data_IF_792929194007
#
_entry.id   IF_792929194007
#
_cell.length_a   1.000
_cell.length_b   1.000
_cell.length_c   1.000
_cell.angle_alpha   90.00
_cell.angle_beta   90.00
_cell.angle_gamma   90.00
#
_symmetry.space_group_name_H-M   'P 1'
#
loop_
_entity.id
_entity.type
_entity.pdbx_description
1 polymer ?
#
# COMPACT_ATOMS: atom_id res chain seq x y z
N UNK A 1 -18.71 8.63 18.16
CA UNK A 1 -18.72 7.93 17.25
C UNK A 1 -17.87 6.96 17.07
N UNK A 2 -17.21 5.43 17.17
CA UNK A 2 -15.61 5.28 17.00
C UNK A 2 -15.73 5.33 15.17
N UNK A 3 -14.76 5.85 14.90
CA UNK A 3 -14.34 6.25 13.68
C UNK A 3 -14.41 4.52 13.02
N UNK A 4 -15.27 4.05 11.94
CA UNK A 4 -15.21 2.51 11.11
C UNK A 4 -13.69 2.90 11.13
N UNK A 5 -13.12 1.23 10.91
CA UNK A 5 -11.79 0.98 10.34
C UNK A 5 -11.38 1.04 9.38
N UNK A 6 -12.07 1.03 8.10
CA UNK A 6 -11.69 1.75 6.70
C UNK A 6 -11.77 3.90 6.55
N UNK A 7 -12.11 4.14 7.57
CA UNK A 7 -12.29 5.70 8.10
C UNK A 7 -10.36 6.05 8.84
N UNK A 8 -10.10 5.34 9.60
CA UNK A 8 -9.10 5.24 10.03
C UNK A 8 -7.83 4.93 9.08
N UNK A 9 -8.59 3.95 8.26
CA UNK A 9 -7.19 3.37 7.24
C UNK A 9 -6.86 4.58 6.46
N UNK A 10 -8.09 5.06 5.51
CA UNK A 10 -7.63 6.49 4.73
C UNK A 10 -7.22 7.71 5.41
N UNK A 11 -7.36 7.59 6.50
CA UNK A 11 -6.44 8.91 7.42
C UNK A 11 -4.85 9.13 7.31
N UNK A 12 -4.95 7.34 7.51
CA UNK A 12 -3.50 6.81 7.78
C UNK A 12 -2.61 6.91 6.05
N UNK A 13 -3.51 6.16 5.27
CA UNK A 13 -3.51 6.44 3.65
C UNK A 13 -2.77 8.14 3.53
N UNK A 14 -3.45 9.07 3.44
CA UNK A 14 -3.61 10.53 3.13
C UNK A 14 -2.20 11.23 4.53
N UNK A 15 -2.50 10.58 5.35
CA UNK A 15 -1.38 11.16 6.21
C UNK A 15 0.16 10.80 5.65
N UNK A 16 0.24 9.67 5.20
CA UNK A 16 1.66 8.99 4.76
C UNK A 16 1.70 9.20 3.25
N UNK A 17 0.94 9.73 2.51
CA UNK A 17 0.81 10.58 1.05
C UNK A 17 1.47 11.70 1.55
N UNK A 18 0.72 12.63 1.91
CA UNK A 18 1.24 13.89 2.15
C UNK A 18 2.55 13.73 2.93
N UNK A 19 2.92 13.10 3.73
CA UNK A 19 4.95 12.90 4.31
C UNK A 19 4.83 12.96 2.79
N UNK A 20 4.77 11.79 2.25
CA UNK A 20 5.53 11.53 1.13
C UNK A 20 6.23 12.33 0.07
N UNK A 21 4.90 13.43 -0.02
CA UNK A 21 4.94 14.90 -0.81
C UNK A 21 5.81 15.92 -0.27
N UNK A 22 5.64 16.23 1.00
CA UNK A 22 5.96 16.96 2.18
C UNK A 22 7.26 16.80 2.74
N UNK A 23 7.97 15.20 2.64
CA UNK A 23 9.11 15.37 3.05
C UNK A 23 10.19 15.98 2.57
N UNK A 24 10.31 16.01 1.24
CA UNK A 24 11.61 16.40 0.56
C UNK A 24 11.12 18.48 0.53
N UNK A 25 10.05 18.91 0.72
CA UNK A 25 10.34 20.24 0.69
C UNK A 25 10.33 20.76 2.28
N UNK A 26 10.12 19.70 3.17
CA UNK A 26 10.34 20.30 4.89
C UNK A 26 11.48 19.51 5.19
N UNK A 27 13.01 19.22 3.98
CA UNK A 27 13.76 18.38 4.61
C UNK A 27 13.96 17.42 5.49
N UNK A 28 12.54 16.93 5.61
CA UNK A 28 12.57 15.30 6.45
C UNK A 28 13.51 14.34 6.10
N UNK A 29 13.19 13.98 4.97
CA UNK A 29 14.08 12.96 4.02
C UNK A 29 14.24 13.20 2.76
N UNK A 30 15.70 13.33 2.14
CA UNK A 30 15.66 13.36 0.62
C UNK A 30 17.09 13.40 0.60
N UNK A 31 17.55 12.92 -0.86
CA UNK A 31 19.05 12.80 -1.19
C UNK A 31 19.23 14.31 -2.08
N UNK A 32 19.93 14.87 -1.83
CA UNK A 32 20.89 15.75 -2.46
C UNK A 32 21.83 15.68 -3.58
N UNK A 33 21.17 15.66 -4.64
CA UNK A 33 22.69 15.74 -5.60
C UNK A 33 23.65 16.62 -6.50
N UNK A 34 23.33 17.86 -5.41
CA UNK A 34 24.05 18.95 -5.45
C UNK A 34 24.94 18.62 -4.53
N UNK A 35 24.51 18.60 -3.21
CA UNK A 35 25.46 18.49 -1.54
C UNK A 35 26.13 17.17 -1.87
N UNK A 36 25.52 16.10 -2.77
CA UNK A 36 25.77 14.39 -2.70
C UNK A 36 25.52 13.79 -1.45
N UNK A 37 24.73 14.24 -0.45
CA UNK A 37 24.62 13.61 0.88
C UNK A 37 23.23 13.34 1.08
N UNK A 38 22.59 12.79 1.99
CA UNK A 38 21.31 12.50 2.35
C UNK A 38 20.82 13.87 3.63
N UNK A 39 19.91 14.10 3.03
CA UNK A 39 19.23 15.43 4.31
C UNK A 39 18.28 14.31 5.29
N UNK A 40 18.59 14.47 6.58
CA UNK A 40 17.42 13.78 7.49
C UNK A 40 16.73 15.01 8.47
N UNK A 41 15.91 15.26 8.49
CA UNK A 41 15.38 16.24 9.42
C UNK A 41 15.77 17.64 9.80
N UNK A 42 16.26 18.09 8.14
CA UNK A 42 16.99 19.42 7.68
C UNK A 42 18.83 19.32 8.34
N UNK A 43 18.99 18.24 8.99
CA UNK A 43 20.60 18.16 9.09
C UNK A 43 20.71 17.12 8.21
N UNK A 44 22.90 17.64 7.87
CA UNK A 44 23.31 16.86 6.92
C UNK A 44 23.34 15.26 7.28
N UNK A 45 23.22 14.20 6.09
CA UNK A 45 23.53 13.06 7.02
C UNK A 45 24.73 12.25 6.00
N UNK A 46 25.81 12.70 6.31
CA UNK A 46 26.89 12.53 5.78
C UNK A 46 27.70 10.99 6.02
N UNK A 47 28.27 10.34 5.08
CA UNK A 47 28.60 9.14 5.02
C UNK A 47 30.26 9.76 5.44
N UNK A 48 30.26 10.21 5.61
CA UNK A 48 31.81 10.71 5.96
C UNK A 48 32.82 11.09 4.40
N UNK A 49 32.57 10.71 3.46
CA UNK A 49 32.92 10.58 2.27
C UNK A 49 34.25 11.50 1.60
N UNK A 50 33.11 12.77 1.96
CA UNK A 50 34.32 13.99 1.60
C UNK A 50 35.94 14.49 2.42
N UNK A 51 35.24 13.81 4.09
CA UNK A 51 36.20 13.99 4.69
C UNK A 51 37.53 13.38 4.35
N UNK A 52 36.79 11.34 3.94
CA UNK A 52 37.65 10.88 3.33
C UNK A 52 39.18 11.13 2.16
N UNK A 53 38.20 11.70 1.27
CA UNK A 53 38.60 12.56 -0.22
C UNK A 53 39.52 13.64 0.69
N UNK A 54 39.00 14.67 1.69
CA UNK A 54 40.52 15.41 1.87
C UNK A 54 41.10 15.43 2.83
N UNK A 55 41.17 13.48 3.07
CA UNK A 55 42.50 13.23 4.08
C UNK A 55 42.27 13.55 5.45
N UNK A 56 41.31 14.15 5.85
CA UNK A 56 41.43 14.31 7.22
C UNK A 56 40.56 13.27 8.08
N UNK A 57 40.70 11.43 7.64
CA UNK A 57 40.04 10.71 8.60
C UNK A 57 40.47 9.61 8.26
N UNK A 58 40.66 8.41 8.57
CA UNK A 58 41.30 6.97 8.51
C UNK A 58 40.57 6.05 7.34
N UNK A 59 40.89 5.65 6.46
CA UNK A 59 40.45 4.47 5.91
C UNK A 59 39.12 3.73 6.64
N UNK A 60 39.78 3.35 7.71
CA UNK A 60 39.25 2.20 9.14
C UNK A 60 38.41 3.09 9.62
N UNK A 61 38.21 4.56 10.04
CA UNK A 61 37.04 5.35 10.34
C UNK A 61 36.06 5.53 9.03
N UNK A 62 36.77 6.21 7.84
CA UNK A 62 35.35 6.15 6.72
C UNK A 62 34.76 4.96 6.73
N UNK A 63 34.99 3.79 6.75
CA UNK A 63 34.29 2.65 6.86
C UNK A 63 33.68 2.37 7.96
N UNK A 64 34.07 2.69 8.91
CA UNK A 64 32.81 2.57 10.23
C UNK A 64 32.38 3.24 10.37
N UNK A 65 32.78 4.52 9.54
CA UNK A 65 30.96 6.01 9.46
C UNK A 65 30.06 5.25 8.34
N UNK A 66 30.67 4.89 7.32
CA UNK A 66 30.00 4.57 6.19
C UNK A 66 29.03 2.68 6.62
N UNK A 67 29.14 1.82 7.58
CA UNK A 67 28.68 0.72 7.56
C UNK A 67 27.56 1.52 9.37
N UNK A 68 28.01 1.72 9.66
CA UNK A 68 27.42 2.40 11.15
C UNK A 68 26.40 3.41 10.40
N UNK A 69 26.75 4.72 9.88
CA UNK A 69 25.54 5.56 9.43
C UNK A 69 24.92 5.07 8.31
N UNK A 70 25.30 3.58 7.18
CA UNK A 70 24.55 4.05 6.35
C UNK A 70 24.06 3.31 6.24
N UNK A 71 24.84 1.82 6.40
CA UNK A 71 24.33 -0.15 6.18
C UNK A 71 23.48 -0.04 7.27
N UNK A 72 23.87 0.00 8.75
CA UNK A 72 23.38 -0.17 9.77
C UNK A 72 21.60 0.15 9.67
N UNK A 73 21.20 1.54 9.72
CA UNK A 73 20.66 1.77 9.93
C UNK A 73 19.32 1.47 8.63
N UNK A 74 19.48 1.73 7.13
CA UNK A 74 19.19 0.46 6.53
C UNK A 74 18.74 -0.92 6.83
N UNK A 75 19.92 -1.44 7.18
CA UNK A 75 19.94 -2.88 7.36
C UNK A 75 18.23 -2.85 8.28
N UNK A 76 18.86 -2.02 9.36
CA UNK A 76 17.68 -2.12 10.73
C UNK A 76 15.98 -1.76 10.20
N UNK A 77 16.08 -1.07 9.46
CA UNK A 77 14.94 -0.48 8.84
C UNK A 77 14.29 -1.74 7.92
N UNK A 78 14.96 -2.19 7.00
CA UNK A 78 14.76 -3.45 6.28
C UNK A 78 14.14 -4.33 7.05
N UNK A 79 14.67 -4.78 8.17
CA UNK A 79 14.94 -5.90 8.83
C UNK A 79 13.37 -5.62 9.62
N UNK A 80 13.18 -4.60 10.18
CA UNK A 80 11.97 -4.18 11.14
C UNK A 80 10.94 -4.66 9.78
N UNK A 81 11.04 -3.58 8.53
CA UNK A 81 9.81 -3.94 7.91
C UNK A 81 9.38 -5.25 7.21
N UNK A 82 10.58 -6.10 7.08
CA UNK A 82 10.59 -7.93 7.46
C UNK A 82 10.05 -8.22 8.12
N UNK A 83 10.47 -7.87 9.10
CA UNK A 83 9.58 -8.78 10.77
C UNK A 83 8.17 -8.00 11.02
N UNK A 84 7.83 -6.88 10.74
CA UNK A 84 6.41 -6.48 10.86
C UNK A 84 5.82 -7.58 9.32
N UNK A 85 6.09 -7.21 8.49
CA UNK A 85 5.40 -7.96 7.32
C UNK A 85 5.41 -10.02 7.59
N UNK A 86 6.26 -10.25 8.47
CA UNK A 86 6.32 -11.47 8.68
C UNK A 86 5.14 -11.82 9.65
N UNK A 87 4.43 -11.13 10.51
CA UNK A 87 3.64 -11.23 11.64
C UNK A 87 2.44 -11.15 11.11
N UNK A 88 2.55 -9.47 10.16
CA UNK A 88 1.06 -8.69 10.15
C UNK A 88 0.65 -8.67 8.18
N UNK A 89 1.76 -9.56 7.64
CA UNK A 89 1.82 -9.95 6.48
C UNK A 89 2.06 -8.27 5.69
N UNK A 90 1.46 -7.95 4.17
CA UNK A 90 1.60 -6.56 3.86
C UNK A 90 0.69 -5.18 4.37
N UNK A 91 0.63 -5.50 5.56
CA UNK A 91 -0.30 -4.54 5.92
C UNK A 91 0.12 -3.18 5.24
N UNK A 92 1.73 -2.75 5.80
CA UNK A 92 2.14 -1.40 4.91
C UNK A 92 2.06 -1.12 3.92
N UNK A 93 1.44 -2.16 3.07
CA UNK A 93 0.91 -1.92 1.43
C UNK A 93 -0.45 -1.45 1.41
N UNK A 94 -1.06 -1.44 2.26
CA UNK A 94 -2.69 -1.66 2.40
C UNK A 94 -2.97 -0.11 3.67
N UNK A 95 -2.19 0.21 4.38
CA UNK A 95 -2.73 1.04 5.28
C UNK A 95 -1.45 2.76 4.95
N UNK A 96 -0.26 2.39 4.65
CA UNK A 96 0.75 3.39 4.65
C UNK A 96 1.15 3.87 3.19
N UNK A 97 1.21 3.19 2.15
CA UNK A 97 2.25 2.97 0.98
C UNK A 97 1.43 4.05 -0.10
N UNK A 98 2.31 5.00 0.18
CA UNK A 98 1.65 5.99 -0.84
C UNK A 98 0.86 5.87 -2.25
N UNK A 99 1.70 4.64 -2.70
CA UNK A 99 1.43 4.24 -4.19
C UNK A 99 0.30 3.31 -4.13
N UNK A 100 0.15 2.59 -3.14
CA UNK A 100 -1.66 1.87 -2.48
C UNK A 100 -2.45 2.88 -2.53
N UNK A 101 -2.70 3.53 -1.90
CA UNK A 101 -3.63 5.09 -1.89
C UNK A 101 -4.27 5.77 -3.44
N UNK A 102 -3.31 6.02 -4.17
CA UNK A 102 -3.45 6.41 -5.49
C UNK A 102 -3.84 5.60 -6.26
N UNK A 103 -3.47 4.33 -5.91
CA UNK A 103 -4.02 3.32 -7.15
C UNK A 103 -5.43 2.43 -6.35
N UNK A 104 -5.87 2.94 -5.33
CA UNK A 104 -7.19 2.36 -4.49
C UNK A 104 -8.08 3.60 -5.32
N UNK A 105 -7.70 4.68 -4.70
CA UNK A 105 -8.66 6.35 -5.69
C UNK A 105 -8.87 6.07 -7.12
N UNK A 106 -7.75 5.50 -8.31
CA UNK A 106 -8.61 5.55 -9.32
C UNK A 106 -8.84 4.02 -9.60
N UNK A 107 -8.81 3.34 -8.83
CA UNK A 107 -9.36 2.33 -8.78
C UNK A 107 -10.75 2.18 -8.80
N UNK A 108 -11.38 3.59 -8.01
CA UNK A 108 -12.74 4.14 -7.26
C UNK A 108 -13.53 4.41 -8.80
N UNK A 109 -12.44 5.35 -8.84
CA UNK A 109 -13.18 6.03 -10.00
C UNK A 109 -13.20 5.58 -11.31
N UNK A 110 -12.59 4.39 -11.77
CA UNK A 110 -12.28 3.93 -13.01
C UNK A 110 -13.81 2.75 -12.96
N UNK A 111 -13.96 2.18 -11.16
CA UNK A 111 -15.16 1.22 -11.46
C UNK A 111 -16.60 2.29 -11.21
N UNK A 112 -16.21 3.18 -10.82
CA UNK A 112 -17.59 4.07 -11.24
C UNK A 112 -17.39 4.69 -12.42
N UNK A 113 -16.47 4.16 -13.14
CA UNK A 113 -16.79 5.37 -15.00
C UNK A 113 -17.00 3.61 -15.73
N UNK A 114 -17.05 2.51 -15.39
CA UNK A 114 -16.78 1.62 -16.50
C UNK A 114 -17.48 0.02 -15.66
N UNK A 115 -17.83 0.32 -14.31
CA UNK A 115 -18.30 -1.14 -13.62
C UNK A 115 -17.09 -2.01 -12.92
N UNK A 116 -15.66 -2.18 -14.02
CA UNK A 116 -14.80 -2.49 -13.86
C UNK A 116 -13.52 -2.33 -12.88
N UNK A 117 -12.81 -2.73 -12.40
CA UNK A 117 -11.39 -2.45 -11.55
C UNK A 117 -10.47 -2.54 -12.30
N UNK A 118 -10.30 -2.90 -13.65
CA UNK A 118 -9.51 -2.59 -14.50
C UNK A 118 -9.92 -2.64 -15.90
N UNK A 119 -9.05 -2.77 -17.05
CA UNK A 119 -9.78 -2.41 -17.91
C UNK A 119 -9.55 -3.61 -18.92
N UNK A 120 -8.56 -4.90 -18.40
CA UNK A 120 -8.25 -5.83 -18.37
C UNK A 120 -9.52 -6.90 -17.97
N UNK A 121 -10.17 -6.60 -17.09
CA UNK A 121 -11.29 -7.35 -16.64
C UNK A 121 -12.13 -7.50 -17.62
N UNK A 122 -12.74 -8.60 -18.29
CA UNK A 122 -14.03 -9.39 -18.76
C UNK A 122 -15.29 -8.95 -18.57
N UNK A 123 -15.62 -9.27 -17.36
CA UNK A 123 -16.88 -8.85 -17.06
C UNK A 123 -17.33 -7.26 -15.58
N UNK A 124 -18.05 -6.88 -15.85
CA UNK A 124 -18.22 -5.85 -15.06
C UNK A 124 -18.74 -6.49 -13.23
N UNK A 125 -18.47 -5.57 -12.39
CA UNK A 125 -18.87 -6.18 -11.03
C UNK A 125 -20.15 -6.34 -11.24
N UNK A 126 -20.91 -6.73 -9.91
CA UNK A 126 -22.31 -7.09 -9.91
C UNK A 126 -22.40 -5.44 -9.12
N UNK A 127 -24.19 -4.87 -10.13
CA UNK A 127 -24.63 -3.53 -9.81
C UNK A 127 -24.55 -3.45 -8.41
N UNK A 128 -25.11 -4.39 -7.38
CA UNK A 128 -25.85 -4.57 -6.33
C UNK A 128 -24.19 -4.43 -5.53
N UNK A 129 -24.19 -3.23 -4.53
CA UNK A 129 -23.08 -3.23 -4.04
C UNK A 129 -23.32 -3.58 -2.41
N UNK A 130 -22.19 -4.31 -1.74
CA UNK A 130 -22.28 -4.41 -0.30
C UNK A 130 -23.41 -3.94 1.16
N UNK A 131 -23.33 -2.03 0.27
CA UNK A 131 -24.36 -1.60 1.50
C UNK A 131 -26.06 -1.51 0.82
N UNK A 132 -25.83 -2.62 0.06
CA UNK A 132 -27.67 -2.35 -0.68
C UNK A 132 -28.08 -1.50 -1.89
N UNK A 133 -26.87 -0.45 -2.14
CA UNK A 133 -27.29 0.18 -3.22
C UNK A 133 -27.00 -0.35 -4.41
N UNK A 134 -27.83 0.29 -5.68
CA UNK A 134 -27.40 -0.23 -7.03
C UNK A 134 -26.60 0.68 -7.54
N UNK A 135 -25.49 0.67 -8.17
CA UNK A 135 -24.12 1.62 -8.77
C UNK A 135 -24.08 0.80 -10.54
N UNK A 136 -24.92 1.96 -11.20
CA UNK A 136 -25.06 1.66 -12.81
C UNK A 136 -23.60 2.03 -13.33
N UNK A 137 -22.47 1.66 -13.88
CA UNK A 137 -21.72 2.26 -14.58
C UNK A 137 -22.07 3.66 -15.23
N UNK A 138 -21.21 4.74 -15.11
CA UNK A 138 -21.23 5.94 -16.12
C UNK A 138 -20.22 6.32 -16.90
N UNK A 139 -20.08 6.15 -17.92
CA UNK A 139 -19.09 6.66 -19.00
C UNK A 139 -18.32 8.01 -18.52
N UNK A 140 -19.32 8.82 -18.16
CA UNK A 140 -19.22 10.34 -17.83
C UNK A 140 -17.56 10.76 -17.01
N UNK A 141 -17.51 9.23 -15.81
CA UNK A 141 -16.24 9.22 -15.02
C UNK A 141 -15.15 8.85 -15.71
N UNK A 142 -15.01 8.87 -16.92
CA UNK A 142 -13.36 8.53 -17.74
C UNK A 142 -12.88 9.76 -17.67
N UNK A 143 -13.36 11.07 -18.38
CA UNK A 143 -12.43 12.18 -18.50
C UNK A 143 -12.03 12.55 -16.94
N UNK A 144 -13.16 12.78 -15.86
CA UNK A 144 -12.09 12.41 -14.37
C UNK A 144 -11.40 11.45 -14.05
N UNK A 145 -11.39 9.71 -14.14
CA UNK A 145 -10.48 9.19 -14.41
C UNK A 145 -8.76 9.48 -14.96
N UNK A 146 -8.82 9.78 -15.59
CA UNK A 146 -7.85 10.24 -17.01
C UNK A 146 -7.13 11.41 -16.35
N UNK A 147 -7.76 12.37 -15.52
CA UNK A 147 -7.49 13.30 -14.74
C UNK A 147 -6.44 13.27 -13.94
N UNK A 148 -7.33 12.41 -13.01
CA UNK A 148 -6.61 12.22 -11.73
C UNK A 148 -5.29 11.56 -11.74
N UNK A 149 -5.31 10.21 -12.77
CA UNK A 149 -3.99 9.45 -13.25
C UNK A 149 -2.82 10.34 -13.20
N UNK A 150 -3.59 11.61 -14.44
CA UNK A 150 -2.41 12.36 -14.66
C UNK A 150 -1.75 13.26 -13.95
N UNK A 151 -2.67 13.41 -12.76
CA UNK A 151 -2.46 14.96 -11.86
C UNK A 151 -1.56 14.03 -10.78
N UNK A 152 -1.96 12.57 -10.14
CA UNK A 152 -1.09 12.20 -9.46
C UNK A 152 0.36 11.50 -10.17
N UNK A 153 0.45 11.05 -11.24
CA UNK A 153 1.35 10.95 -11.99
C UNK A 153 2.50 11.78 -11.68
N UNK A 154 2.07 13.22 -12.39
CA UNK A 154 2.78 14.52 -12.48
C UNK A 154 3.50 14.40 -11.17
N UNK A 155 2.51 14.35 -10.23
CA UNK A 155 2.82 14.61 -8.68
C UNK A 155 3.71 14.01 -8.14
N UNK A 156 3.72 12.83 -8.60
CA UNK A 156 5.09 11.67 -8.19
C UNK A 156 5.97 11.93 -8.63
N UNK A 157 6.19 12.32 -10.10
CA UNK A 157 7.30 12.50 -11.05
C UNK A 157 7.94 13.59 -10.09
N UNK A 158 6.94 14.75 -10.03
CA UNK A 158 7.79 16.06 -9.16
C UNK A 158 8.51 15.84 -7.78
N UNK A 159 7.45 15.24 -7.20
CA UNK A 159 7.81 14.30 -5.81
C UNK A 159 9.38 13.52 -5.73
N UNK A 160 9.68 12.83 -6.69
CA UNK A 160 9.89 11.81 -7.07
C UNK A 160 11.87 13.15 -7.42
N UNK A 161 11.30 13.60 -8.41
CA UNK A 161 12.61 14.76 -8.69
C UNK A 161 12.92 15.78 -7.70
N UNK A 162 12.09 15.85 -7.23
CA UNK A 162 12.31 16.83 -5.42
C UNK A 162 12.91 16.22 -4.50
N UNK A 163 12.99 14.74 -4.05
CA UNK A 163 14.04 13.69 -3.07
C UNK A 163 15.26 13.54 -4.03
N UNK A 164 15.50 14.52 -5.06
CA UNK A 164 16.99 14.13 -5.67
C UNK A 164 17.90 15.52 -5.63
N UNK A 165 16.70 16.43 -6.06
CA UNK A 165 17.12 17.93 -6.53
C UNK A 165 16.70 18.60 -5.32
N UNK A 166 17.23 19.91 -5.29
CA UNK A 166 16.84 21.04 -4.62
C UNK A 166 15.40 21.42 -4.58
N UNK A 167 14.20 20.97 -3.79
CA UNK A 167 12.62 21.40 -3.86
C UNK A 167 12.64 22.82 -3.90
N UNK A 168 13.01 23.50 -3.45
CA UNK A 168 12.53 24.62 -3.79
C UNK A 168 13.27 25.84 -5.57
N UNK A 169 14.32 25.28 -5.67
CA UNK A 169 14.63 25.31 -7.21
C UNK A 169 13.20 24.32 -8.62
N UNK A 170 12.95 23.15 -8.08
CA UNK A 170 11.95 22.62 -8.95
C UNK A 170 11.10 23.21 -8.94
N UNK A 171 10.27 23.94 -7.53
CA UNK A 171 8.97 24.37 -7.63
C UNK A 171 9.14 25.52 -8.47
N UNK A 172 10.15 26.13 -8.12
CA UNK A 172 10.50 27.78 -8.82
C UNK A 172 10.47 27.76 -10.29
N UNK A 173 11.26 26.87 -10.57
CA UNK A 173 11.63 26.40 -12.48
C UNK A 173 10.38 26.02 -12.65
N UNK A 174 9.24 25.07 -11.76
CA UNK A 174 8.34 24.82 -12.45
C UNK A 174 7.14 25.84 -12.42
N UNK A 175 7.07 26.84 -11.75
CA UNK A 175 6.04 27.83 -11.38
C UNK A 175 6.47 29.01 -12.54
N UNK A 176 7.58 29.27 -12.81
CA UNK A 176 8.25 30.41 -13.78
C UNK A 176 8.27 29.66 -15.12
N UNK A 177 8.18 28.04 -15.10
CA UNK A 177 7.92 27.50 -16.99
C UNK A 177 9.59 27.66 -17.05
N UNK A 178 10.82 28.15 -16.32
CA UNK A 178 12.04 27.62 -16.47
C UNK A 178 13.18 26.49 -16.46
N UNK A 179 12.08 25.36 -16.40
CA UNK A 179 12.49 23.77 -15.88
C UNK A 179 14.26 23.66 -17.26
N UNK A 180 14.71 23.34 -16.67
CA UNK A 180 16.69 22.77 -17.50
C UNK A 180 15.16 21.52 -18.19
N UNK A 181 16.45 21.50 -19.54
CA UNK A 181 16.05 20.56 -20.78
C UNK A 181 16.23 18.73 -19.79
N UNK A 182 17.51 18.90 -18.58
CA UNK A 182 16.66 17.80 -18.04
C UNK A 182 16.12 17.27 -17.49
N UNK A 183 15.50 18.60 -16.18
CA UNK A 183 13.97 18.27 -15.32
C UNK A 183 12.98 17.93 -16.01
N UNK A 184 12.61 18.75 -17.32
CA UNK A 184 11.62 18.49 -17.84
C UNK A 184 11.78 17.47 -18.64
N UNK A 185 12.56 17.01 -19.02
CA UNK A 185 12.51 15.65 -19.79
C UNK A 185 12.42 14.26 -18.23
N UNK A 186 12.81 14.66 -17.02
CA UNK A 186 12.19 13.67 -15.86
C UNK A 186 10.91 13.84 -15.71
N UNK A 187 10.82 14.88 -15.67
CA UNK A 187 8.93 14.94 -15.30
C UNK A 187 8.20 14.73 -16.32
N UNK A 188 8.80 14.98 -17.71
CA UNK A 188 7.48 14.43 -18.63
C UNK A 188 7.60 12.92 -19.15
N UNK A 189 9.15 12.29 -18.82
CA UNK A 189 8.95 10.65 -19.57
C UNK A 189 8.67 9.74 -17.94
N UNK A 190 8.96 10.76 -16.64
CA UNK A 190 8.06 9.89 -15.24
C UNK A 190 6.81 10.19 -15.28
N UNK A 191 6.31 10.72 -15.54
CA UNK A 191 4.80 11.36 -15.58
C UNK A 191 4.04 10.36 -16.87
N UNK A 192 4.49 10.05 -17.73
CA UNK A 192 4.47 9.18 -18.99
C UNK A 192 4.48 7.72 -18.51
N UNK A 193 5.29 7.32 -17.52
CA UNK A 193 5.60 5.76 -17.36
C UNK A 193 4.51 6.15 -16.40
N UNK A 194 4.99 6.19 -15.27
CA UNK A 194 3.61 6.55 -13.77
C UNK A 194 2.01 6.24 -14.38
N UNK A 195 1.84 7.15 -15.31
CA UNK A 195 0.45 7.40 -16.02
C UNK A 195 0.44 5.86 -16.48
N UNK A 196 0.72 5.10 -17.62
CA UNK A 196 1.06 4.06 -18.28
C UNK A 196 0.94 2.91 -16.88
N UNK A 197 1.50 3.17 -15.76
CA UNK A 197 1.36 2.61 -14.88
C UNK A 197 0.06 2.45 -14.27
N UNK A 198 -0.37 3.50 -13.46
CA UNK A 198 -1.52 3.92 -12.97
C UNK A 198 -2.55 3.12 -13.88
N UNK A 199 -2.47 3.73 -15.01
CA UNK A 199 -4.20 3.01 -16.02
C UNK A 199 -4.14 1.89 -16.18
N UNK A 200 -2.91 1.07 -16.68
CA UNK A 200 -3.07 -0.25 -17.61
C UNK A 200 -2.45 -1.59 -16.35
N UNK A 201 -1.28 -0.79 -15.51
CA UNK A 201 -0.48 -2.36 -14.96
C UNK A 201 -0.17 -1.80 -13.54
N UNK A 202 -1.35 -1.29 -12.80
CA UNK A 202 -1.03 -0.75 -11.30
C UNK A 202 -1.19 -2.38 -10.72
N UNK A 203 -2.44 -2.78 -11.08
CA UNK A 203 -2.20 -4.39 -10.10
C UNK A 203 -1.18 -5.29 -9.93
N UNK A 204 -0.69 -5.20 -11.50
CA UNK A 204 0.48 -5.84 -11.41
C UNK A 204 1.71 -5.13 -11.49
N UNK A 205 2.21 -4.34 -10.84
CA UNK A 205 3.00 -3.67 -10.59
C UNK A 205 2.79 -3.64 -8.61
N UNK A 206 1.88 -3.50 -7.88
CA UNK A 206 1.79 -3.97 -6.65
C UNK A 206 1.78 -5.03 -6.32
N UNK A 207 1.36 -6.26 -7.25
CA UNK A 207 1.24 -7.46 -7.08
C UNK A 207 3.18 -8.18 -7.36
N UNK A 208 3.97 -7.74 -8.29
CA UNK A 208 5.03 -8.02 -9.23
C UNK A 208 6.06 -7.22 -9.02
N UNK A 209 5.64 -6.08 -9.14
CA UNK A 209 6.96 -5.15 -9.39
C UNK A 209 7.88 -4.40 -8.57
N UNK A 210 6.33 -4.52 -7.29
CA UNK A 210 6.93 -3.79 -6.25
C UNK A 210 7.91 -4.43 -5.15
N UNK A 211 9.02 -4.09 -5.10
CA UNK A 211 10.20 -5.23 -4.84
C UNK A 211 9.99 -5.18 -3.21
N UNK A 212 9.25 -4.00 -2.30
CA UNK A 212 8.89 -4.14 -0.97
C UNK A 212 7.49 -4.91 -0.55
N UNK A 213 6.43 -4.60 -1.75
CA UNK A 213 5.68 -5.60 -1.70
C UNK A 213 6.32 -7.57 -1.73
N UNK A 214 6.60 -7.40 -2.74
CA UNK A 214 6.96 -9.10 -2.99
C UNK A 214 8.08 -9.67 -1.86
N UNK A 215 8.78 -8.90 -1.11
CA UNK A 215 9.86 -9.61 -0.24
C UNK A 215 8.55 -9.33 1.12
N UNK A 216 7.40 -8.47 1.58
CA UNK A 216 6.81 -8.73 3.01
C UNK A 216 5.84 -9.85 2.46
N UNK A 217 4.99 -10.27 1.05
CA UNK A 217 4.88 -11.33 0.58
C UNK A 217 5.81 -12.77 1.13
N UNK A 218 6.91 -12.74 0.79
CA UNK A 218 7.74 -13.53 0.85
C UNK A 218 7.84 -13.74 2.00
N UNK A 219 8.55 -12.45 3.58
CA UNK A 219 8.78 -12.98 4.77
C UNK A 219 7.01 -13.76 5.36
N UNK A 220 6.17 -13.13 4.66
CA UNK A 220 4.16 -13.40 5.65
C UNK A 220 4.28 -14.94 5.49
N UNK A 221 4.51 -15.48 3.77
CA UNK A 221 4.50 -16.77 3.40
C UNK A 221 5.50 -17.69 4.27
N UNK A 222 6.27 -17.26 4.43
CA UNK A 222 7.33 -18.12 5.52
C UNK A 222 6.80 -18.50 6.84
N UNK A 223 5.69 -17.58 7.23
CA UNK A 223 4.98 -17.46 8.72
C UNK A 223 3.68 -18.08 8.67
N UNK A 224 3.38 -19.55 9.22
CA UNK A 224 2.19 -19.77 9.21
C UNK A 224 1.16 -19.15 10.17
N UNK A 225 2.15 -18.94 11.34
CA UNK A 225 0.92 -18.05 12.41
C UNK A 225 1.11 -16.58 12.29
N UNK A 226 1.29 -15.76 10.73
CA UNK A 226 1.27 -14.35 10.60
C UNK A 226 -0.13 -14.46 10.00
N UNK A 227 -0.57 -13.22 10.81
CA UNK A 227 -1.65 -12.36 10.71
C UNK A 227 -2.41 -12.88 9.24
N UNK A 228 -3.82 -12.89 8.66
CA UNK A 228 -4.37 -13.09 7.72
C UNK A 228 -5.73 -13.26 8.07
N UNK A 229 -6.53 -12.77 6.42
CA UNK A 229 -8.49 -12.92 6.35
C UNK A 229 -8.40 -14.10 7.02
N UNK A 230 -8.98 -14.63 7.98
CA UNK A 230 -10.02 -15.60 8.25
C UNK A 230 -11.12 -15.72 7.94
N UNK A 231 -11.76 -16.81 7.55
CA UNK A 231 -13.54 -17.11 7.51
C UNK A 231 -13.89 -18.45 8.10
N UNK A 232 -14.88 -17.47 8.79
CA UNK A 232 -15.55 -19.22 9.43
C UNK A 232 -16.63 -20.05 8.71
N UNK A 233 -16.33 -21.16 8.64
CA UNK A 233 -16.69 -21.95 7.53
C UNK A 233 -17.78 -23.20 8.26
N UNK A 234 -18.17 -22.76 9.92
CA UNK A 234 -19.34 -23.46 10.25
C UNK A 234 -20.45 -22.53 9.69
N UNK A 235 -20.12 -21.43 9.75
CA UNK A 235 -21.12 -20.05 9.02
C UNK A 235 -21.64 -20.10 7.66
N UNK A 236 -20.77 -20.83 6.76
CA UNK A 236 -20.59 -20.65 5.19
C UNK A 236 -22.16 -20.56 4.95
N UNK A 237 -22.70 -21.17 4.83
CA UNK A 237 -24.79 -20.91 4.49
C UNK A 237 -24.65 -19.70 4.51
N UNK A 238 -24.51 -18.79 5.15
CA UNK A 238 -25.07 -17.47 5.20
C UNK A 238 -24.63 -17.02 4.17
N UNK A 239 -23.21 -17.83 3.59
CA UNK A 239 -22.67 -16.46 2.47
C UNK A 239 -23.76 -17.13 1.05
N UNK A 240 -24.24 -18.27 0.73
CA UNK A 240 -25.12 -18.50 0.20
C UNK A 240 -26.49 -17.08 -0.27
N UNK A 241 -26.97 -16.25 0.67
CA UNK A 241 -27.28 -15.55 0.41
C UNK A 241 -26.80 -13.98 0.00
N UNK A 242 -25.11 -13.95 -0.66
CA UNK A 242 -24.66 -13.20 -0.38
C UNK A 242 -24.02 -12.89 -2.13
N UNK A 243 -23.91 -11.93 -2.61
CA UNK A 243 -23.62 -12.06 -4.05
C UNK A 243 -22.05 -11.86 -4.22
N UNK A 244 -21.21 -12.49 -2.91
CA UNK A 244 -20.04 -12.72 -2.88
C UNK A 244 -19.27 -11.34 -2.54
N UNK A 245 -19.68 -10.32 -2.21
CA UNK A 245 -19.82 -8.84 -1.46
C UNK A 245 -17.63 -9.02 -1.63
N UNK A 246 -17.51 -9.71 -0.72
CA UNK A 246 -16.15 -9.93 -0.40
C UNK A 246 -15.32 -10.09 -1.43
N UNK A 247 -14.95 -10.85 -2.09
CA UNK A 247 -14.34 -10.92 -3.30
C UNK A 247 -14.43 -9.58 -4.19
N UNK A 248 -15.89 -9.39 -4.38
CA UNK A 248 -16.01 -8.02 -5.43
C UNK A 248 -15.10 -6.93 -4.86
N UNK A 249 -15.30 -6.31 -3.50
CA UNK A 249 -14.03 -5.29 -2.94
C UNK A 249 -12.79 -5.66 -2.97
N UNK A 250 -12.67 -6.47 -2.94
CA UNK A 250 -11.08 -6.91 -2.57
C UNK A 250 -10.18 -6.32 -3.99
N UNK A 251 -9.39 -5.23 -3.84
CA UNK A 251 -8.59 -4.24 -4.74
C UNK A 251 -7.39 -5.39 -5.18
N UNK A 252 -7.03 -6.42 -4.41
CA UNK A 252 -6.31 -7.34 -4.90
C UNK A 252 -6.75 -8.59 -5.93
N UNK A 253 -7.97 -8.59 -5.81
CA UNK A 253 -8.73 -9.29 -6.68
C UNK A 253 -8.61 -10.90 -6.02
N UNK A 254 -8.14 -10.92 -4.92
CA UNK A 254 -8.33 -12.47 -3.92
C UNK A 254 -9.34 -12.47 -3.57
N UNK A 255 -9.98 -14.12 -3.35
CA UNK A 255 -11.25 -14.36 -2.64
C UNK A 255 -10.60 -15.01 -1.21
N UNK A 256 -11.12 -13.83 -0.53
CA UNK A 256 -10.84 -14.12 1.18
C UNK A 256 -11.27 -14.88 1.89
N UNK A 257 -12.11 -16.07 0.95
CA UNK A 257 -12.45 -17.54 1.59
C UNK A 257 -11.70 -18.39 1.41
N UNK A 258 -10.63 -18.17 0.65
CA UNK A 258 -9.55 -19.15 0.05
C UNK A 258 -8.52 -19.49 1.49
N UNK A 259 -7.38 -20.25 1.15
CA UNK A 259 -6.12 -20.40 2.32
C UNK A 259 -5.29 -19.46 2.18
N UNK A 260 -4.56 -19.01 2.78
CA UNK A 260 -3.07 -17.96 2.58
C UNK A 260 -2.50 -18.10 1.48
N UNK A 261 -1.92 -19.41 0.86
CA UNK A 261 -1.30 -19.76 -0.22
C UNK A 261 -2.29 -19.07 -1.66
N UNK A 262 -3.42 -18.79 -1.59
CA UNK A 262 -4.19 -18.62 -3.00
C UNK A 262 -4.18 -17.04 -2.14
N UNK A 263 -3.62 -16.13 -1.52
CA UNK A 263 -3.88 -15.13 -0.67
C UNK A 263 -2.99 -14.68 -0.70
N UNK A 264 -1.25 -14.68 -1.09
CA UNK A 264 -0.40 -14.42 -1.16
C UNK A 264 0.23 -12.54 -1.44
N UNK A 265 -0.58 -12.32 -1.82
CA UNK A 265 -0.81 -10.76 -2.55
C UNK A 265 -1.67 -9.74 -1.15
N UNK A 266 -2.29 -10.52 -0.19
CA UNK A 266 -2.95 -10.02 0.29
C UNK A 266 -2.76 -8.75 1.42
N UNK A 267 -3.13 -7.13 0.99
CA UNK A 267 -2.58 -6.08 1.69
C UNK A 267 -3.17 -5.83 2.63
N UNK A 268 -3.69 -6.66 3.77
CA UNK A 268 -4.53 -6.54 4.74
C UNK A 268 -5.10 -5.28 5.30
N UNK A 269 -5.99 -5.00 4.16
CA UNK A 269 -6.62 -3.80 4.00
C UNK A 269 -8.29 -3.78 4.90
N UNK A 270 -8.59 -5.03 5.07
CA UNK A 270 -9.91 -5.06 5.68
C UNK A 270 -11.15 -4.73 5.15
N UNK A 271 -10.80 -4.34 3.51
CA UNK A 271 -12.40 -4.33 3.13
C UNK A 271 -13.06 -5.54 2.70
N UNK A 272 -12.70 -6.24 2.94
CA UNK A 272 -13.45 -7.82 2.58
C UNK A 272 -14.65 -8.02 4.26
N UNK A 273 -13.69 -7.90 5.06
CA UNK A 273 -14.05 -8.14 6.63
C UNK A 273 -15.42 -7.01 6.68
N UNK A 274 -15.26 -5.12 6.18
CA UNK A 274 -15.57 -4.28 6.36
C UNK A 274 -17.16 -4.62 5.04
N UNK A 275 -16.92 -5.23 4.45
CA UNK A 275 -17.85 -5.54 3.28
C UNK A 275 -19.18 -6.71 3.85
N UNK A 276 -18.49 -7.89 4.23
CA UNK A 276 -19.05 -8.68 5.12
C UNK A 276 -19.89 -8.54 6.05
N UNK A 277 -19.23 -7.59 7.01
CA UNK A 277 -20.28 -6.99 8.38
C UNK A 277 -21.12 -6.03 7.64
N UNK A 278 -20.95 -5.22 6.52
CA UNK A 278 -22.24 -4.61 5.70
C UNK A 278 -23.41 -5.75 5.47
N UNK A 279 -22.62 -6.14 4.55
CA UNK A 279 -23.91 -7.28 4.14
C UNK A 279 -24.67 -8.23 5.42
N UNK A 280 -23.94 -8.69 6.76
CA UNK A 280 -24.46 -9.13 7.38
C UNK A 280 -25.30 -8.43 8.85
N UNK A 281 -25.12 -7.02 8.54
CA UNK A 281 -25.53 -5.99 9.53
C UNK A 281 -27.24 -5.49 9.71
N UNK A 282 -28.01 -6.11 8.48
CA UNK A 282 -29.62 -5.93 8.56
C UNK A 282 -29.94 -7.07 8.93
N UNK A 283 -29.69 -8.16 8.97
CA UNK A 283 -29.92 -9.79 9.92
C UNK A 283 -29.08 -9.75 10.80
N UNK A 284 -28.55 -8.36 11.45
CA UNK A 284 -28.05 -8.28 13.14
C UNK A 284 -26.74 -9.72 13.35
N UNK A 285 -26.52 -10.07 12.38
CA UNK A 285 -25.49 -11.10 12.09
C UNK A 285 -23.81 -10.70 12.18
N UNK A 286 -23.16 -11.53 12.99
CA UNK A 286 -21.65 -10.88 12.87
C UNK A 286 -20.99 -10.96 11.64
N UNK A 287 -20.12 -10.42 11.65
CA UNK A 287 -19.14 -10.97 9.85
C UNK A 287 -18.68 -11.85 10.08
N UNK A 288 -19.07 -12.78 8.77
CA UNK A 288 -18.04 -14.63 8.91
C UNK A 288 -16.42 -14.60 8.00
N UNK A 289 -15.99 -12.59 8.18
CA UNK A 289 -14.60 -12.31 7.65
C UNK A 289 -13.79 -11.87 9.06
N UNK A 290 -12.70 -12.04 9.47
CA UNK A 290 -11.69 -11.44 10.52
C UNK A 290 -10.43 -11.97 10.50
N UNK A 291 -9.66 -10.95 11.27
CA UNK A 291 -8.08 -11.27 11.50
C UNK A 291 -7.97 -12.21 12.00
N UNK A 292 -7.23 -13.31 11.82
CA UNK A 292 -6.85 -14.06 13.06
C UNK A 292 -5.67 -14.53 12.75
N UNK A 293 -4.67 -14.47 13.86
CA UNK A 293 -3.37 -14.81 14.11
C UNK A 293 -3.06 -15.85 15.04
N UNK A 294 -1.71 -16.39 15.02
CA UNK A 294 -1.16 -17.88 15.75
C UNK A 294 -2.07 -18.75 15.54
N UNK A 295 -2.52 -19.17 16.61
CA UNK A 295 -2.71 -21.02 16.32
C UNK A 295 -4.43 -21.32 15.55
N UNK A 296 -5.10 -20.12 15.11
CA UNK A 296 -6.36 -19.69 14.29
C UNK A 296 -5.70 -19.57 12.79
N UNK A 297 -4.64 -18.25 12.76
CA UNK A 297 -4.03 -18.24 11.52
C UNK A 297 -3.51 -19.75 10.73
N UNK A 298 -3.10 -20.68 11.43
CA UNK A 298 -2.23 -21.84 11.03
C UNK A 298 -3.17 -22.71 10.09
N UNK A 299 -4.54 -22.63 10.44
CA UNK A 299 -5.66 -23.04 9.63
C UNK A 299 -6.12 -22.51 8.40
N UNK A 300 -5.55 -21.37 8.21
CA UNK A 300 -5.52 -20.81 7.54
C UNK A 300 -4.81 -20.98 6.38
N UNK A 301 -3.71 -20.98 7.29
CA UNK A 301 -2.05 -20.93 6.60
C UNK A 301 -2.48 -22.47 5.84
N UNK A 302 -2.61 -23.62 6.50
CA UNK A 302 -2.30 -25.03 6.12
C UNK A 302 -3.84 -25.47 5.04
N UNK A 303 -4.94 -24.80 5.05
CA UNK A 303 -6.56 -25.30 5.00
C UNK A 303 -6.60 -26.63 5.80
N UNK A 304 -5.95 -27.01 7.05
CA UNK A 304 -6.40 -28.32 7.80
C UNK A 304 -7.50 -27.37 8.98
N UNK A 305 -8.46 -27.75 9.49
CA UNK A 305 -8.58 -27.80 10.66
C UNK A 305 -7.92 -27.50 11.78
N UNK A 306 -8.22 -26.17 12.95
CA UNK A 306 -7.91 -26.17 14.09
C UNK A 306 -8.06 -27.23 14.74
N UNK A 307 -6.98 -28.16 15.52
CA UNK A 307 -7.10 -28.65 16.22
C UNK A 307 -8.11 -28.35 17.32
N UNK A 308 -9.30 -28.66 17.59
CA UNK A 308 -10.55 -27.82 18.84
C UNK A 308 -9.72 -27.73 20.34
N UNK A 309 -9.00 -26.65 20.44
CA UNK A 309 -9.13 -26.04 22.12
C UNK A 309 -10.81 -25.54 22.07
N UNK A 310 -11.20 -26.19 23.28
CA UNK A 310 -12.89 -25.64 23.77
C UNK A 310 -12.81 -24.18 23.83
N UNK A 311 -13.46 -23.65 23.52
CA UNK A 311 -13.76 -22.04 23.52
C UNK A 311 -13.57 -21.83 25.69
N UNK A 312 -12.94 -20.93 25.68
CA UNK A 312 -12.96 -20.28 26.60
C UNK A 312 -13.74 -19.42 27.21
N UNK A 313 -14.67 -19.90 28.01
CA UNK A 313 -15.81 -19.01 28.08
C UNK A 313 -15.50 -17.60 29.09
N UNK A 314 -15.90 -16.48 28.38
CA UNK A 314 -15.88 -14.93 28.41
C UNK A 314 -16.10 -15.10 29.64
N UNK A 315 -16.40 -14.32 30.95
CA UNK A 315 -16.92 -14.55 31.92
C UNK A 315 -18.11 -12.95 31.27
N UNK A 316 -19.54 -13.27 31.51
CA UNK A 316 -20.37 -11.98 31.47
C UNK A 316 -20.64 -11.64 32.68
N UNK A 317 -20.84 -9.99 32.59
CA UNK A 317 -20.63 -9.15 33.84
C UNK A 317 -22.19 -9.58 34.04
#
# INVERSE_FOLDING_TARGET
MSLSLQHKRHLFQAGFFLLFVLAPPLDLFRFDLTLNHFILFGRPWTLGIDQLVAGEISSTEAAANIFLRGFLPLALAAAGLIWIAWRFGRLYCGWLCPHFSVVETINRLMFRASGKQSIWEKSPQPELQPNGLYMKPDRRFWPLTWLAALFFAFLWAVSFLTYLLPPFEIYHNLFHFSLTGNQARFIGAGTGLLFIEFMFARHLFCRFGCAVGVFQSLAWMANNRGMVVGFDRSRAKLCGECNNACDNVCPMRLKPRSIKRRMFTCTECAQCITACETVQKPFARQTLLQWVEDEAAIAVATGRPVTSQKPKSQPVP
#
